data_IF_520892353122
#
_entry.id   IF_520892353122
#
_cell.length_a   1.000
_cell.length_b   1.000
_cell.length_c   1.000
_cell.angle_alpha   90.00
_cell.angle_beta   90.00
_cell.angle_gamma   90.00
#
_symmetry.space_group_name_H-M   'P 1'
#
loop_
_entity.id
_entity.type
_entity.pdbx_description
1 polymer ?
#
# COMPACT_ATOMS: atom_id res chain seq x y z
N UNK A 1 -1.73 2.72 -7.94
CA UNK A 1 -2.42 1.46 -7.69
C UNK A 1 -3.48 0.82 -8.60
N UNK A 2 -3.60 2.47 -9.39
CA UNK A 2 -5.43 1.74 -10.27
C UNK A 2 -5.13 1.42 -11.35
N UNK A 3 -3.75 1.77 -12.18
CA UNK A 3 -3.16 1.18 -13.47
C UNK A 3 -2.45 -0.50 -13.03
N UNK A 4 -2.00 -0.17 -11.95
CA UNK A 4 -1.63 -1.81 -11.60
C UNK A 4 -3.15 -3.08 -11.48
N UNK A 5 -4.05 -2.20 -10.81
CA UNK A 5 -5.51 -3.00 -10.95
C UNK A 5 -5.53 -3.10 -12.87
N UNK A 6 -5.63 -2.46 -13.30
CA UNK A 6 -6.13 -2.46 -14.58
C UNK A 6 -5.40 -3.48 -15.50
N UNK A 7 -4.02 -3.75 -15.46
CA UNK A 7 -2.83 -4.71 -15.36
C UNK A 7 -3.52 -5.79 -15.53
N UNK A 8 -3.52 -5.74 -13.33
CA UNK A 8 -4.05 -7.19 -13.12
C UNK A 8 -5.40 -7.78 -13.94
N UNK A 9 -7.10 -6.85 -13.75
CA UNK A 9 -7.66 -7.44 -14.65
C UNK A 9 -7.64 -7.70 -16.32
N UNK A 10 -6.69 -7.20 -17.05
CA UNK A 10 -6.64 -7.56 -18.24
C UNK A 10 -5.66 -8.44 -18.58
N UNK A 11 -5.10 -9.03 -17.73
CA UNK A 11 -4.30 -10.25 -17.12
C UNK A 11 -4.95 -11.56 -16.87
N UNK A 12 -5.59 -11.50 -15.90
CA UNK A 12 -6.95 -12.11 -15.40
C UNK A 12 -8.28 -12.39 -15.87
N UNK A 13 -8.05 -11.34 -16.54
CA UNK A 13 -9.69 -11.39 -16.28
C UNK A 13 -10.82 -11.05 -15.37
N UNK A 14 -10.18 -10.95 -14.03
CA UNK A 14 -10.89 -10.36 -13.07
C UNK A 14 -10.89 -9.47 -11.89
N UNK A 15 -11.49 -9.20 -10.79
CA UNK A 15 -10.69 -8.30 -10.07
C UNK A 15 -11.12 -8.85 -8.88
N UNK A 16 -11.98 -9.78 -8.87
CA UNK A 16 -12.10 -11.13 -7.09
C UNK A 16 -10.59 -11.36 -6.65
N UNK A 17 -10.86 -10.75 -5.40
CA UNK A 17 -9.50 -11.12 -4.65
C UNK A 17 -9.10 -12.52 -4.29
N UNK A 18 -10.52 -13.72 -4.21
CA UNK A 18 -10.56 -14.72 -3.83
C UNK A 18 -9.49 -15.34 -4.88
N UNK A 19 -9.53 -15.04 -6.17
CA UNK A 19 -9.43 -15.91 -7.33
C UNK A 19 -7.86 -14.96 -7.30
N UNK A 20 -7.86 -13.90 -7.16
CA UNK A 20 -6.23 -13.53 -7.26
C UNK A 20 -5.15 -13.41 -6.53
N UNK A 21 -5.63 -14.37 -5.66
CA UNK A 21 -5.17 -15.15 -4.30
C UNK A 21 -4.43 -16.56 -4.79
N UNK A 22 -5.06 -17.31 -6.10
CA UNK A 22 -5.04 -18.55 -6.40
C UNK A 22 -4.14 -18.09 -8.10
N UNK A 23 -3.81 -16.96 -8.38
CA UNK A 23 -3.10 -16.63 -9.57
C UNK A 23 -2.09 -16.61 -9.57
N UNK A 24 -1.07 -17.05 -10.21
CA UNK A 24 0.32 -16.81 -9.90
C UNK A 24 0.75 -15.97 -11.22
N UNK A 25 1.68 -14.85 -10.29
CA UNK A 25 1.88 -13.98 -11.41
C UNK A 25 4.03 -13.80 -11.45
N UNK A 26 4.51 -13.80 -13.12
CA UNK A 26 5.83 -13.98 -12.86
C UNK A 26 6.42 -12.89 -11.69
N UNK A 27 7.34 -13.66 -11.46
CA UNK A 27 8.12 -12.52 -10.12
C UNK A 27 8.45 -11.05 -11.01
N UNK A 28 8.84 -10.24 -12.32
CA UNK A 28 8.90 -9.43 -12.97
C UNK A 28 7.53 -8.62 -12.48
N UNK A 29 6.70 -9.49 -12.91
CA UNK A 29 5.28 -8.45 -13.09
C UNK A 29 4.93 -8.53 -11.47
N UNK A 30 5.47 -9.02 -10.71
CA UNK A 30 4.92 -8.78 -8.73
C UNK A 30 5.64 -8.12 -8.58
N UNK A 31 7.11 -7.42 -8.91
CA UNK A 31 8.24 -6.54 -8.68
C UNK A 31 7.50 -5.10 -9.08
N UNK A 32 6.83 -5.41 -10.33
CA UNK A 32 6.18 -4.10 -10.89
C UNK A 32 5.02 -3.69 -10.63
N UNK A 33 4.33 -4.59 -10.28
CA UNK A 33 3.02 -4.51 -9.29
C UNK A 33 2.94 -4.06 -8.08
N UNK A 34 4.29 -4.57 -7.26
CA UNK A 34 4.22 -4.03 -5.76
C UNK A 34 4.57 -2.86 -5.70
N UNK A 35 5.41 -2.25 -6.17
CA UNK A 35 5.59 -1.29 -6.66
C UNK A 35 4.57 0.13 -6.66
N UNK A 36 3.55 -0.69 -7.78
CA UNK A 36 2.82 0.56 -8.25
C UNK A 36 1.94 0.68 -6.90
N UNK A 37 1.45 -0.77 -6.17
CA UNK A 37 0.71 -0.61 -5.13
C UNK A 37 1.39 0.30 -4.25
N UNK A 38 2.27 0.07 -3.41
CA UNK A 38 3.07 0.18 -2.71
C UNK A 38 3.08 2.03 -2.58
N UNK A 39 3.06 2.31 -3.64
CA UNK A 39 3.46 4.05 -4.16
C UNK A 39 2.25 4.32 -3.86
N UNK A 40 0.82 3.72 -3.81
CA UNK A 40 0.04 4.16 -3.10
C UNK A 40 -0.68 4.49 -1.53
N UNK A 41 -0.18 2.79 -1.42
CA UNK A 41 -0.68 2.66 0.41
C UNK A 41 0.64 3.44 0.96
N UNK A 42 1.84 3.75 0.48
CA UNK A 42 2.89 4.29 1.23
C UNK A 42 2.42 5.96 1.30
N UNK A 43 1.74 6.43 0.69
CA UNK A 43 0.94 7.67 1.21
C UNK A 43 -0.08 7.71 1.80
N UNK A 44 -0.76 6.57 1.75
CA UNK A 44 -2.03 6.66 2.69
C UNK A 44 -1.53 5.72 4.43
N UNK A 45 -0.03 5.85 4.55
CA UNK A 45 0.69 5.03 5.59
C UNK A 45 1.83 5.89 6.25
N UNK A 46 1.33 7.17 5.72
CA UNK A 46 2.37 8.16 5.67
C UNK A 46 4.16 7.83 5.92
N UNK A 47 4.68 7.11 5.06
CA UNK A 47 6.64 6.50 5.05
C UNK A 47 6.44 7.72 4.66
N UNK A 48 7.55 7.89 4.70
CA UNK A 48 9.11 8.66 4.32
C UNK A 48 9.38 8.59 2.90
N UNK A 49 9.37 9.63 2.03
CA UNK A 49 9.11 11.38 2.31
C UNK A 49 7.83 11.92 2.00
N UNK A 50 6.52 10.90 2.20
CA UNK A 50 5.35 11.21 1.42
C UNK A 50 4.43 11.26 2.81
N UNK A 51 4.85 11.55 4.04
CA UNK A 51 4.13 12.09 5.06
C UNK A 51 3.34 13.06 5.21
N UNK A 52 4.42 14.11 4.64
CA UNK A 52 4.08 15.47 5.22
C UNK A 52 2.68 16.22 5.05
N UNK A 53 1.56 14.98 4.21
CA UNK A 53 0.39 15.69 4.10
C UNK A 53 -0.57 15.22 5.63
N UNK A 54 -0.09 14.98 6.15
CA UNK A 54 -0.67 14.28 7.42
C UNK A 54 -1.02 15.54 8.45
N UNK A 55 0.18 15.75 9.08
CA UNK A 55 -0.27 16.86 10.13
C UNK A 55 -1.00 18.35 9.48
N UNK A 56 -0.63 18.35 8.12
CA UNK A 56 -1.16 19.44 7.18
C UNK A 56 -3.15 19.22 7.98
N UNK A 57 -3.36 18.02 7.47
CA UNK A 57 -5.00 17.28 7.09
C UNK A 57 -5.26 17.29 8.65
N UNK A 58 -4.63 17.31 9.71
CA UNK A 58 -5.04 17.45 10.63
C UNK A 58 -5.33 18.52 11.62
N UNK A 59 -4.48 19.47 11.24
CA UNK A 59 -4.70 20.83 11.68
C UNK A 59 -5.96 21.73 11.18
N UNK A 60 -6.19 21.65 10.06
CA UNK A 60 -7.36 21.90 9.26
C UNK A 60 -8.66 21.48 9.28
N UNK A 61 -8.64 19.83 9.69
CA UNK A 61 -9.70 18.82 9.92
C UNK A 61 -10.39 19.36 11.52
N UNK A 62 -11.83 19.15 11.11
CA UNK A 62 -12.64 19.33 12.54
C UNK A 62 -12.64 18.13 13.28
N UNK A 63 -12.62 18.43 14.83
CA UNK A 63 -12.44 17.13 15.30
C UNK A 63 -13.01 15.39 15.30
N UNK A 64 -13.89 16.03 14.60
CA UNK A 64 -14.83 14.41 14.25
C UNK A 64 -14.02 14.13 12.82
N UNK A 65 -13.38 14.81 12.27
CA UNK A 65 -12.78 14.74 11.24
C UNK A 65 -11.24 13.93 11.66
N UNK A 66 -10.75 14.79 12.46
CA UNK A 66 -9.22 14.46 13.32
C UNK A 66 -9.52 12.83 13.36
N UNK A 67 -10.55 12.55 14.18
CA UNK A 67 -10.63 11.25 14.76
C UNK A 67 -10.86 10.30 14.25
N UNK A 68 -11.79 10.47 12.80
CA UNK A 68 -12.20 9.43 11.59
C UNK A 68 -10.56 9.50 10.80
N UNK A 69 -10.31 10.46 10.62
CA UNK A 69 -8.58 10.42 9.94
C UNK A 69 -7.49 9.05 10.85
N UNK A 70 -7.32 9.77 11.99
CA UNK A 70 -6.59 8.91 12.47
C UNK A 70 -6.88 7.86 12.88
N UNK A 71 -8.88 7.34 13.17
CA UNK A 71 -9.12 5.87 13.48
C UNK A 71 -9.13 5.15 12.25
N UNK A 72 -9.49 5.29 11.23
CA UNK A 72 -9.58 4.75 9.95
C UNK A 72 -8.78 5.06 8.73
N UNK A 73 -8.65 6.28 8.28
CA UNK A 73 -8.02 6.38 7.03
C UNK A 73 -6.65 6.00 6.84
N UNK A 74 -5.95 6.28 8.32
CA UNK A 74 -4.76 5.69 8.52
C UNK A 74 -4.47 4.59 8.08
N UNK A 75 -5.43 3.58 9.02
CA UNK A 75 -5.91 2.03 8.61
C UNK A 75 -5.23 1.31 7.98
N UNK A 76 -6.18 2.41 6.68
CA UNK A 76 -6.95 1.22 5.08
C UNK A 76 -5.74 1.58 4.38
N UNK A 77 -4.48 2.22 4.91
CA UNK A 77 -3.05 2.26 4.13
C UNK A 77 -2.35 0.43 4.38
N UNK A 78 -2.43 0.14 5.78
CA UNK A 78 -1.94 -0.67 6.81
C UNK A 78 -2.70 -1.68 6.32
N UNK A 79 -3.97 -2.19 6.07
CA UNK A 79 -4.88 -2.81 5.69
C UNK A 79 -4.91 -3.40 4.34
N UNK A 80 -3.97 -2.04 3.31
CA UNK A 80 -3.87 -2.45 1.86
C UNK A 80 -2.71 -3.22 1.53
N UNK A 81 -1.33 -2.90 2.07
CA UNK A 81 -0.48 -4.00 2.37
C UNK A 81 -1.04 -5.66 2.86
N UNK A 82 -1.62 -5.69 3.45
CA UNK A 82 -1.98 -6.98 4.42
C UNK A 82 -2.90 -7.68 3.43
N UNK A 83 -3.62 -7.22 2.75
CA UNK A 83 -4.71 -7.41 2.10
C UNK A 83 -4.42 -7.91 0.34
N UNK A 84 -3.80 -6.64 -0.13
CA UNK A 84 -3.49 -6.96 -1.36
C UNK A 84 -1.90 -6.65 -1.93
N UNK A 85 -1.29 -6.45 -0.93
CA UNK A 85 0.59 -6.75 -1.17
C UNK A 85 0.90 -8.02 -1.00
N UNK A 86 1.14 -8.19 0.55
CA UNK A 86 1.84 -9.21 0.98
C UNK A 86 1.31 -10.71 0.40
N UNK A 87 -0.13 -11.17 0.44
CA UNK A 87 -0.88 -12.13 -0.64
C UNK A 87 -0.87 -12.22 -1.39
N UNK A 88 -0.30 -11.05 -2.45
CA UNK A 88 -0.64 -10.90 -3.73
C UNK A 88 0.62 -11.52 -4.68
N UNK A 89 1.17 -10.70 -3.66
CA UNK A 89 2.77 -10.62 -4.62
C UNK A 89 3.77 -11.16 -3.40
N UNK A 90 3.88 -12.35 -3.44
CA UNK A 90 4.86 -13.18 -2.12
C UNK A 90 6.44 -12.55 -2.62
N UNK A 91 6.79 -13.15 -3.68
CA UNK A 91 8.35 -13.12 -4.04
C UNK A 91 8.15 -11.67 -4.04
N UNK A 92 7.86 -10.40 -4.57
CA UNK A 92 8.12 -9.46 -4.36
C UNK A 92 8.23 -9.03 -3.23
N UNK A 93 7.31 -8.99 -2.18
CA UNK A 93 7.48 -8.27 -0.79
C UNK A 93 8.66 -8.84 0.04
N UNK A 94 8.48 -10.71 -0.09
CA UNK A 94 10.33 -10.93 0.22
C UNK A 94 11.18 -9.91 -0.16
N UNK A 95 11.42 -10.00 -2.01
CA UNK A 95 12.71 -9.00 -2.62
C UNK A 95 12.59 -7.37 -1.43
N UNK A 96 11.54 -6.88 -1.53
CA UNK A 96 11.19 -5.70 -0.57
C UNK A 96 11.36 -5.62 0.65
N UNK A 97 11.07 -6.49 1.49
CA UNK A 97 11.26 -6.45 2.90
C UNK A 97 12.43 -5.57 3.98
N UNK A 98 13.68 -5.13 3.25
CA UNK A 98 14.74 -4.81 3.78
C UNK A 98 14.37 -3.14 3.30
N UNK A 99 13.98 -2.73 2.18
CA UNK A 99 13.09 -1.28 1.82
C UNK A 99 12.32 -1.07 2.80
N UNK A 100 10.98 -2.10 3.06
CA UNK A 100 9.87 -1.45 3.74
C UNK A 100 11.04 -1.32 5.23
N UNK A 101 11.29 -1.73 6.06
CA UNK A 101 12.03 -2.02 7.08
C UNK A 101 13.13 -0.78 7.40
N UNK A 102 13.86 -0.52 6.49
CA UNK A 102 15.10 0.42 6.49
C UNK A 102 13.93 1.80 6.49
N UNK A 103 12.87 2.11 5.25
CA UNK A 103 11.93 4.07 5.38
C UNK A 103 11.23 3.50 6.69
N UNK A 104 10.58 2.54 7.42
CA UNK A 104 9.62 2.64 8.29
C UNK A 104 10.42 2.66 9.61
N UNK A 105 11.81 2.49 10.14
CA UNK A 105 12.95 2.71 10.79
C UNK A 105 12.82 4.34 10.68
N UNK A 106 13.51 4.50 9.12
CA UNK A 106 13.61 6.50 8.99
C UNK A 106 12.76 7.08 9.72
N UNK A 107 11.11 6.40 8.91
CA UNK A 107 10.38 7.51 9.83
C UNK A 107 9.46 7.15 11.46
N UNK A 108 9.91 6.43 11.80
CA UNK A 108 9.82 6.48 13.23
C UNK A 108 10.83 6.87 14.08
N UNK A 109 12.15 7.53 13.15
CA UNK A 109 13.03 8.19 13.91
C UNK A 109 12.97 9.74 13.80
N UNK A 110 12.29 9.85 12.52
CA UNK A 110 11.96 11.29 12.10
C UNK A 110 10.60 11.96 12.49
#
# INVERSE_FOLDING_TARGET
>A
MLLAILLILLQTGTTDLQILLTTEFSERRQILLWIAFFASFAVKVPMVPVHIWLPEAHVEAPTAGSVILAGILLKLGTYGFLRFSIPMFPEATLCFTPFIYTLSAIAIIY
#
